data_IF_870627515517
#
_entry.id   IF_870627515517
#
_cell.length_a   1.000
_cell.length_b   1.000
_cell.length_c   1.000
_cell.angle_alpha   90.00
_cell.angle_beta   90.00
_cell.angle_gamma   90.00
#
_symmetry.space_group_name_H-M   'P 1'
#
loop_
_entity.id
_entity.type
_entity.pdbx_description
1 polymer ?
#
# COMPACT_ATOMS: atom_id res chain seq x y z
N UNK A 1 0.94 20.07 61.15
CA UNK A 1 1.26 20.33 59.65
C UNK A 1 1.27 18.73 59.66
N UNK A 2 0.77 17.99 58.68
CA UNK A 2 0.82 16.58 58.09
C UNK A 2 2.04 17.09 57.21
N UNK A 3 3.15 16.22 57.17
CA UNK A 3 4.07 16.44 56.06
C UNK A 3 3.19 16.25 54.86
N UNK A 4 3.54 17.15 53.69
CA UNK A 4 3.19 16.47 52.49
C UNK A 4 3.86 15.64 52.13
N UNK A 5 2.43 14.70 51.32
CA UNK A 5 3.45 12.93 50.78
C UNK A 5 4.30 13.56 49.30
N UNK A 6 5.44 13.45 49.30
CA UNK A 6 5.98 13.05 47.89
C UNK A 6 5.28 12.87 46.54
N UNK A 7 5.20 13.99 45.97
CA UNK A 7 4.31 13.82 44.45
C UNK A 7 5.22 12.39 43.95
N UNK A 8 4.49 11.39 43.59
CA UNK A 8 5.04 10.71 42.40
C UNK A 8 5.53 10.58 41.10
N UNK A 9 6.56 11.17 40.90
CA UNK A 9 7.09 11.16 39.22
C UNK A 9 6.70 11.00 38.27
N UNK A 10 6.83 9.26 38.59
CA UNK A 10 6.00 8.30 37.60
C UNK A 10 4.60 8.47 37.29
N UNK A 11 3.74 9.10 38.53
CA UNK A 11 2.19 8.84 38.55
C UNK A 11 2.22 10.32 37.80
N UNK A 12 3.02 11.75 37.63
CA UNK A 12 3.06 12.91 37.31
C UNK A 12 3.11 12.59 35.45
N UNK A 13 4.25 11.47 35.24
CA UNK A 13 4.47 11.70 34.19
C UNK A 13 3.30 10.81 32.84
N UNK A 14 2.98 9.71 33.79
CA UNK A 14 1.05 9.40 33.21
C UNK A 14 0.88 10.13 32.82
N UNK A 15 -0.27 10.88 33.91
CA UNK A 15 -1.05 11.52 34.11
C UNK A 15 -0.71 12.89 32.67
N UNK A 16 0.58 13.22 32.68
CA UNK A 16 0.80 14.06 31.48
C UNK A 16 1.10 13.57 30.45
N UNK A 17 1.26 12.14 29.97
CA UNK A 17 0.72 11.21 28.86
C UNK A 17 -0.32 11.27 28.20
N UNK A 18 -1.39 11.20 29.20
CA UNK A 18 -2.46 10.57 29.25
C UNK A 18 -3.50 12.20 28.67
N UNK A 19 -2.78 12.99 29.11
CA UNK A 19 -3.25 14.51 28.75
C UNK A 19 -3.10 15.08 27.64
N UNK A 20 -1.98 14.77 27.33
CA UNK A 20 -1.31 14.87 25.66
C UNK A 20 -2.22 13.90 24.52
N UNK A 21 -2.16 12.70 24.95
CA UNK A 21 -3.11 11.43 24.20
C UNK A 21 -4.59 11.74 24.03
N UNK A 22 -5.33 12.43 24.77
CA UNK A 22 -6.62 13.18 24.99
C UNK A 22 -6.30 14.05 24.07
N UNK A 23 -5.48 15.14 24.11
CA UNK A 23 -5.65 16.38 23.41
C UNK A 23 -5.61 15.79 21.73
N UNK A 24 -4.44 15.21 21.55
CA UNK A 24 -4.42 14.28 20.61
C UNK A 24 -5.61 13.74 20.12
N UNK A 25 -6.16 12.77 20.42
CA UNK A 25 -7.42 12.25 19.98
C UNK A 25 -8.66 13.31 19.60
N UNK A 26 -8.41 14.24 20.49
CA UNK A 26 -9.82 15.17 19.80
C UNK A 26 -9.38 16.19 18.61
N UNK A 27 -7.53 16.72 18.69
CA UNK A 27 -7.11 17.24 17.34
C UNK A 27 -7.97 16.10 15.99
N UNK A 28 -7.10 14.65 16.23
CA UNK A 28 -7.81 14.14 14.99
C UNK A 28 -8.94 14.25 14.88
N UNK A 29 -10.05 13.71 15.85
CA UNK A 29 -11.65 13.93 15.64
C UNK A 29 -12.00 15.16 15.05
N UNK A 30 -11.51 16.39 15.29
CA UNK A 30 -11.48 17.52 14.75
C UNK A 30 -11.49 17.68 13.30
N UNK A 31 -10.16 17.11 12.96
CA UNK A 31 -9.73 17.13 11.68
C UNK A 31 -11.03 15.97 10.60
N UNK A 32 -10.88 15.30 11.38
CA UNK A 32 -11.98 13.85 10.79
C UNK A 32 -13.28 14.09 9.79
N UNK A 33 -13.96 15.41 11.33
CA UNK A 33 -15.31 15.93 11.13
C UNK A 33 -15.14 16.56 10.04
N UNK A 34 -14.07 17.59 9.94
CA UNK A 34 -13.62 18.92 8.74
C UNK A 34 -13.64 17.75 7.35
N UNK A 35 -13.02 16.67 7.26
CA UNK A 35 -12.68 15.78 6.32
C UNK A 35 -13.72 15.45 5.63
N UNK A 36 -14.66 14.94 6.50
CA UNK A 36 -15.92 14.63 5.74
C UNK A 36 -16.97 15.07 5.59
N UNK A 37 -16.73 16.45 6.34
CA UNK A 37 -17.82 17.48 5.59
C UNK A 37 -17.20 17.63 3.79
N UNK A 38 -15.76 17.58 3.77
CA UNK A 38 -15.28 18.15 2.46
C UNK A 38 -15.70 16.98 1.37
N UNK A 39 -15.21 15.77 1.79
CA UNK A 39 -15.03 14.67 1.17
C UNK A 39 -15.74 13.88 0.10
N UNK A 40 -17.62 14.81 -0.04
CA UNK A 40 -18.17 14.74 -1.34
C UNK A 40 -17.45 15.93 -2.78
N UNK A 41 -17.06 16.59 -2.21
CA UNK A 41 -15.77 17.72 -3.21
C UNK A 41 -14.33 17.19 -3.46
N UNK A 42 -13.92 15.55 -2.96
CA UNK A 42 -12.66 15.49 -2.90
C UNK A 42 -13.03 13.77 -3.49
N UNK A 43 -13.92 13.20 -3.49
CA UNK A 43 -14.08 11.89 -3.91
C UNK A 43 -15.09 11.79 -4.52
N UNK A 44 -14.99 10.79 -5.90
CA UNK A 44 -16.02 10.59 -6.36
C UNK A 44 -16.72 9.14 -5.51
N UNK A 45 -16.01 8.38 -5.10
CA UNK A 45 -16.66 7.22 -4.52
C UNK A 45 -15.61 7.07 -3.11
N UNK A 46 -16.39 6.84 -2.30
CA UNK A 46 -15.72 6.43 -0.77
C UNK A 46 -16.46 5.54 -0.04
N UNK A 47 -15.84 3.94 0.58
CA UNK A 47 -16.41 3.45 1.52
C UNK A 47 -15.13 2.91 2.57
N UNK A 48 -15.72 3.41 3.56
CA UNK A 48 -15.60 3.14 5.44
C UNK A 48 -16.00 2.11 5.67
N UNK A 49 -14.98 1.00 5.68
CA UNK A 49 -15.75 -0.37 6.24
C UNK A 49 -14.59 -0.93 7.44
N UNK A 50 -15.28 -1.17 8.50
CA UNK A 50 -14.28 -1.62 9.97
C UNK A 50 -14.12 -2.96 9.89
N UNK A 51 -12.73 -3.43 9.32
CA UNK A 51 -12.75 -5.12 9.60
C UNK A 51 -13.00 -5.37 11.00
N UNK A 52 -13.12 -6.66 11.48
CA UNK A 52 -13.07 -7.28 12.57
C UNK A 52 -11.93 -7.43 13.47
N UNK A 53 -10.78 -7.34 12.80
CA UNK A 53 -9.34 -6.80 12.95
C UNK A 53 -8.57 -6.16 11.93
N UNK A 54 -7.56 -5.78 12.49
CA UNK A 54 -7.07 -5.02 11.70
C UNK A 54 -5.93 -5.52 10.19
N UNK A 55 -5.63 -4.72 9.43
CA UNK A 55 -5.23 -5.72 8.36
C UNK A 55 -3.35 -4.83 8.23
N UNK A 56 -2.28 -5.65 8.04
CA UNK A 56 -1.16 -5.22 7.86
C UNK A 56 -0.71 -4.70 6.61
N UNK A 57 -1.58 -5.52 5.71
CA UNK A 57 -1.31 -5.81 4.25
C UNK A 57 -2.27 -5.91 3.59
N UNK A 58 -2.89 -4.89 2.20
CA UNK A 58 -4.06 -4.45 1.57
C UNK A 58 -3.38 -4.72 -0.34
N UNK A 59 -3.57 -5.48 -0.82
CA UNK A 59 -3.36 -5.36 -2.26
C UNK A 59 -4.55 -5.98 -3.25
N UNK A 60 -5.13 -4.82 -4.45
CA UNK A 60 -5.71 -5.63 -5.27
C UNK A 60 -5.44 -6.16 -6.37
N UNK A 61 -6.31 -7.31 -6.47
CA UNK A 61 -6.08 -8.59 -7.28
C UNK A 61 -6.36 -7.85 -8.59
N UNK A 62 -5.46 -8.44 -9.62
CA UNK A 62 -6.04 -7.70 -11.25
C UNK A 62 -6.92 -8.10 -11.95
N UNK A 63 -7.84 -9.04 -11.66
CA UNK A 63 -8.81 -9.68 -12.00
C UNK A 63 -10.30 -8.96 -11.67
N UNK A 64 -11.10 -8.41 -13.16
CA UNK A 64 -12.23 -7.91 -12.49
C UNK A 64 -13.62 -9.22 -13.36
N UNK A 65 -14.52 -9.23 -12.41
CA UNK A 65 -15.58 -9.82 -13.22
C UNK A 65 -16.63 -9.06 -13.48
N UNK A 66 -17.30 -9.48 -14.53
CA UNK A 66 -18.33 -8.48 -14.57
C UNK A 66 -19.91 -9.54 -15.04
N UNK A 67 -20.20 -9.31 -13.94
CA UNK A 67 -21.56 -10.33 -13.81
C UNK A 67 -22.41 -9.77 -15.10
N UNK A 68 -23.35 -10.21 -15.64
CA UNK A 68 -24.40 -9.99 -16.65
C UNK A 68 -25.90 -9.62 -16.16
N UNK A 69 -26.62 -8.51 -16.29
CA UNK A 69 -27.12 -8.03 -15.57
C UNK A 69 -26.89 -7.39 -14.45
N UNK A 70 -25.98 -6.87 -13.80
CA UNK A 70 -25.68 -6.24 -12.79
C UNK A 70 -25.01 -4.74 -13.41
N UNK A 71 -25.35 -3.93 -12.73
CA UNK A 71 -24.83 -2.68 -12.31
C UNK A 71 -23.49 -2.37 -11.93
N UNK A 72 -22.37 -3.38 -11.74
CA UNK A 72 -21.16 -3.07 -11.30
C UNK A 72 -20.35 -4.46 -11.28
N UNK A 73 -19.05 -4.09 -11.52
CA UNK A 73 -18.01 -4.55 -11.41
C UNK A 73 -17.50 -5.47 -10.07
N UNK A 74 -16.92 -6.61 -10.46
CA UNK A 74 -16.04 -7.17 -8.70
C UNK A 74 -15.17 -7.43 -8.87
N UNK A 75 -14.57 -6.79 -8.32
CA UNK A 75 -12.75 -7.05 -7.97
C UNK A 75 -12.61 -7.81 -6.65
N UNK A 76 -11.40 -8.25 -6.34
CA UNK A 76 -10.87 -8.48 -5.18
C UNK A 76 -9.97 -7.80 -4.47
N UNK A 77 -9.95 -8.17 -3.09
CA UNK A 77 -8.85 -6.91 -1.85
C UNK A 77 -8.10 -8.07 -1.57
N UNK A 78 -6.75 -8.42 -1.02
CA UNK A 78 -6.07 -9.37 -0.64
C UNK A 78 -6.03 -8.90 0.96
N UNK A 79 -6.27 -9.33 1.68
CA UNK A 79 -5.89 -8.45 3.26
C UNK A 79 -5.44 -9.66 4.30
N UNK A 80 -4.93 -9.39 5.68
CA UNK A 80 -4.47 -10.56 6.48
C UNK A 80 -5.55 -9.95 7.42
N UNK A 81 -4.58 -10.65 8.69
CA UNK A 81 -5.42 -10.06 10.27
C UNK A 81 -4.10 -10.01 10.84
N UNK A 82 -4.51 -8.96 11.60
CA UNK A 82 -3.30 -8.78 13.42
C UNK A 82 -4.31 -8.62 14.43
N UNK A 83 -4.04 -10.04 14.82
CA UNK A 83 -5.31 -10.03 16.46
C UNK A 83 -4.49 -9.95 17.62
N UNK A 84 -2.96 -9.53 17.54
CA UNK A 84 -2.12 -9.49 18.73
C UNK A 84 -1.99 -11.33 19.65
N UNK A 85 -2.40 -12.14 18.91
CA UNK A 85 -2.66 -13.06 19.74
C UNK A 85 -4.39 -13.61 20.72
N UNK A 86 -5.21 -12.86 20.47
CA UNK A 86 -6.65 -13.08 20.87
C UNK A 86 -7.24 -13.73 20.04
N UNK A 87 -7.07 -13.39 19.10
CA UNK A 87 -7.77 -14.84 17.82
C UNK A 87 -6.87 -15.76 17.39
N UNK A 88 -7.76 -16.41 16.19
CA UNK A 88 -7.10 -16.97 15.07
C UNK A 88 -6.91 -15.87 14.44
N UNK A 89 -5.51 -15.88 13.18
CA UNK A 89 -5.26 -15.21 12.33
C UNK A 89 -5.91 -16.12 10.80
N UNK A 90 -5.77 -15.00 9.88
CA UNK A 90 -6.29 -15.41 8.96
C UNK A 90 -5.87 -14.48 7.33
N UNK A 91 -5.48 -15.06 6.54
CA UNK A 91 -5.24 -14.85 4.97
C UNK A 91 -6.14 -14.47 4.62
N UNK A 92 -7.39 -13.31 3.99
CA UNK A 92 -8.41 -12.92 3.99
C UNK A 92 -8.52 -12.59 2.25
N UNK A 93 -9.49 -13.26 1.62
CA UNK A 93 -9.75 -12.28 0.06
C UNK A 93 -11.32 -11.55 0.64
N UNK A 94 -11.43 -10.42 0.50
CA UNK A 94 -12.80 -9.45 0.31
C UNK A 94 -13.16 -9.63 -1.39
N UNK A 95 -14.42 -9.74 -1.53
CA UNK A 95 -15.04 -9.41 -2.83
C UNK A 95 -15.49 -7.58 -2.52
N UNK A 96 -15.59 -6.75 -3.59
CA UNK A 96 -15.20 -5.74 -3.77
C UNK A 96 -16.29 -4.96 -4.98
N UNK A 97 -17.70 -5.15 -5.05
CA UNK A 97 -19.16 -4.39 -5.50
C UNK A 97 -18.38 -3.32 -6.15
N UNK A 98 -17.95 -2.47 -7.08
CA UNK A 98 -17.85 -1.16 -7.46
C UNK A 98 -18.96 -0.97 -8.24
N UNK A 99 -19.75 0.17 -8.44
CA UNK A 99 -21.09 0.27 -9.35
C UNK A 99 -19.94 0.69 -11.37
N UNK A 100 -20.82 0.24 -11.78
CA UNK A 100 -20.47 0.73 -13.56
C UNK A 100 -20.49 2.29 -13.29
N UNK A 101 -19.80 3.34 -13.91
CA UNK A 101 -20.58 4.38 -14.26
C UNK A 101 -21.68 4.49 -15.20
N UNK A 102 -22.91 4.63 -14.64
CA UNK A 102 -23.92 5.37 -16.00
C UNK A 102 -23.82 6.23 -16.28
N UNK A 103 -23.57 5.73 -17.44
CA UNK A 103 -24.06 7.30 -18.37
C UNK A 103 -25.22 8.01 -18.16
N UNK A 104 -24.77 9.23 -17.65
CA UNK A 104 -26.27 10.35 -17.50
C UNK A 104 -27.06 10.09 -18.99
N UNK A 105 -28.18 9.17 -18.63
CA UNK A 105 -29.47 9.36 -19.82
C UNK A 105 -30.13 10.75 -20.08
N UNK A 106 -30.09 11.31 -21.22
CA UNK A 106 -30.79 12.49 -21.20
C UNK A 106 -32.48 12.69 -21.14
N UNK A 107 -33.09 11.40 -20.80
CA UNK A 107 -34.40 11.30 -21.05
C UNK A 107 -34.71 11.18 -18.91
N UNK A 108 -33.67 11.41 -18.15
CA UNK A 108 -33.78 11.45 -16.59
C UNK A 108 -33.63 12.53 -16.57
N UNK A 109 -33.45 13.38 -17.66
CA UNK A 109 -33.58 15.03 -17.40
C UNK A 109 -34.85 15.60 -16.14
N UNK A 110 -34.47 15.83 -15.12
CA UNK A 110 -36.10 16.51 -14.30
C UNK A 110 -36.02 18.37 -14.75
N UNK A 111 -36.70 18.86 -15.84
CA UNK A 111 -36.68 20.35 -15.92
C UNK A 111 -36.95 21.05 -14.79
N UNK A 112 -37.83 20.56 -13.43
CA UNK A 112 -38.37 21.04 -12.22
C UNK A 112 -36.72 21.45 -11.61
N UNK A 113 -36.16 20.71 -11.71
CA UNK A 113 -35.20 20.26 -10.30
C UNK A 113 -33.67 20.83 -11.05
N UNK A 114 -33.47 20.76 -12.77
CA UNK A 114 -32.43 20.84 -13.43
C UNK A 114 -31.31 19.76 -13.15
N UNK A 115 -31.59 18.54 -12.51
CA UNK A 115 -30.76 17.54 -12.66
C UNK A 115 -31.09 16.61 -13.26
N UNK A 116 -29.91 15.67 -13.76
CA UNK A 116 -30.30 14.19 -14.43
C UNK A 116 -30.36 13.45 -13.46
N UNK A 117 -31.32 12.73 -13.11
CA UNK A 117 -31.56 11.54 -12.23
C UNK A 117 -32.45 12.12 -10.82
N UNK A 118 -33.66 12.32 -10.36
CA UNK A 118 -33.92 12.51 -9.45
C UNK A 118 -34.03 11.34 -8.29
N UNK A 119 -34.10 11.76 -6.74
CA UNK A 119 -34.13 10.74 -5.98
C UNK A 119 -35.47 9.65 -5.62
N UNK A 120 -35.89 9.22 -6.89
CA UNK A 120 -36.70 8.38 -7.04
C UNK A 120 -36.53 7.67 -8.32
N UNK A 121 -35.45 7.80 -9.12
CA UNK A 121 -34.86 6.87 -9.92
C UNK A 121 -33.57 5.89 -9.25
N UNK A 122 -33.03 6.36 -8.19
CA UNK A 122 -32.09 5.32 -7.65
C UNK A 122 -32.22 3.90 -7.90
N UNK A 123 -33.01 3.65 -8.54
CA UNK A 123 -33.41 2.15 -8.54
C UNK A 123 -32.40 1.32 -9.06
N UNK A 124 -31.34 1.66 -9.86
CA UNK A 124 -30.66 0.97 -10.07
C UNK A 124 -29.04 1.26 -10.00
N UNK A 125 -28.60 2.35 -9.46
CA UNK A 125 -27.35 2.78 -8.96
C UNK A 125 -26.88 1.49 -7.53
N UNK A 126 -26.04 0.64 -8.29
CA UNK A 126 -25.25 0.13 -7.02
C UNK A 126 -24.73 0.89 -6.24
N UNK A 127 -24.45 0.40 -5.09
CA UNK A 127 -23.77 0.79 -4.24
C UNK A 127 -22.61 0.09 -3.70
N UNK A 128 -21.42 0.73 -3.61
CA UNK A 128 -19.98 -0.12 -3.39
C UNK A 128 -20.11 -0.76 -2.33
N UNK A 129 -19.74 -2.30 -2.61
CA UNK A 129 -20.13 -3.19 -0.80
C UNK A 129 -18.81 -3.56 -1.07
N UNK A 130 -18.22 -4.07 0.35
CA UNK A 130 -17.16 -4.45 0.56
C UNK A 130 -17.43 -6.22 1.56
N UNK A 131 -17.03 -7.07 0.97
CA UNK A 131 -17.05 -8.18 2.11
C UNK A 131 -16.21 -9.94 1.75
N UNK A 132 -16.35 -10.22 2.56
CA UNK A 132 -14.69 -10.99 3.15
C UNK A 132 -15.27 -12.40 2.59
N UNK A 133 -15.07 -12.89 2.08
CA UNK A 133 -15.59 -14.04 0.97
C UNK A 133 -14.92 -15.17 1.70
N UNK A 134 -13.56 -15.16 1.33
CA UNK A 134 -12.71 -16.53 1.82
C UNK A 134 -11.78 -16.36 3.07
N UNK A 135 -11.72 -17.19 3.63
CA UNK A 135 -10.47 -17.13 5.34
C UNK A 135 -9.78 -18.38 5.28
N UNK A 136 -8.32 -18.50 5.41
CA UNK A 136 -7.20 -19.24 5.31
C UNK A 136 -6.87 -19.20 6.60
N UNK A 137 -6.56 -19.73 6.86
CA UNK A 137 -5.77 -19.84 8.63
C UNK A 137 -4.49 -19.90 8.23
N UNK A 138 -3.79 -18.86 9.33
CA UNK A 138 -2.55 -18.64 9.21
C UNK A 138 -2.05 -18.67 10.63
N UNK A 139 -0.83 -19.28 10.69
CA UNK A 139 0.26 -18.98 11.71
C UNK A 139 0.52 -17.91 12.28
N UNK A 140 -0.40 -17.26 13.25
CA UNK A 140 0.31 -15.62 13.42
C UNK A 140 -0.04 -14.53 12.45
N UNK A 141 0.14 -13.47 12.70
CA UNK A 141 -0.18 -12.32 12.10
C UNK A 141 0.35 -12.22 10.60
N UNK A 142 -0.32 -11.74 9.95
CA UNK A 142 0.30 -11.29 8.48
C UNK A 142 1.08 -10.33 8.35
N UNK A 143 2.00 -10.06 8.32
CA UNK A 143 2.64 -9.03 8.17
C UNK A 143 2.55 -8.75 6.70
N UNK A 144 2.86 -8.92 5.62
CA UNK A 144 2.56 -9.06 4.39
C UNK A 144 2.18 -10.08 3.96
N UNK A 145 1.03 -9.83 2.96
CA UNK A 145 1.03 -10.70 1.48
C UNK A 145 0.73 -10.27 -0.27
N UNK A 146 1.42 -11.30 -0.56
CA UNK A 146 1.56 -10.77 -2.23
C UNK A 146 0.85 -12.07 -2.99
N UNK A 147 0.16 -11.64 -3.84
CA UNK A 147 0.04 -12.55 -4.69
C UNK A 147 1.41 -12.51 -5.97
N UNK A 148 1.36 -13.98 -6.65
CA UNK A 148 2.21 -13.89 -7.78
C UNK A 148 1.67 -13.63 -9.23
N UNK A 149 2.21 -12.31 -9.82
CA UNK A 149 1.67 -12.05 -10.80
C UNK A 149 1.20 -12.65 -12.07
N UNK A 150 2.00 -13.89 -12.75
CA UNK A 150 1.76 -14.75 -13.30
C UNK A 150 0.90 -16.13 -13.09
N UNK A 151 0.25 -15.94 -11.58
CA UNK A 151 -1.04 -17.23 -11.24
C UNK A 151 -1.04 -16.28 -9.49
N UNK A 152 -2.42 -15.18 -9.82
CA UNK A 152 -2.83 -14.70 -8.90
C UNK A 152 -3.29 -15.91 -7.60
N UNK A 153 -3.75 -16.44 -8.04
CA UNK A 153 -4.41 -17.65 -7.24
C UNK A 153 -2.94 -18.40 -6.37
N UNK A 154 -2.05 -17.97 -6.34
CA UNK A 154 -0.77 -18.63 -5.29
C UNK A 154 -0.06 -17.00 -5.12
N UNK A 155 -0.58 -17.34 -3.33
CA UNK A 155 0.00 -15.83 -2.72
C UNK A 155 1.15 -16.74 -1.33
N UNK A 156 2.05 -15.62 -1.54
CA UNK A 156 3.08 -15.48 -0.24
C UNK A 156 2.80 -14.69 0.81
N UNK A 157 2.61 -15.32 2.24
CA UNK A 157 2.70 -14.78 2.89
C UNK A 157 3.79 -14.54 3.91
N UNK A 158 4.52 -13.46 4.59
CA UNK A 158 5.34 -13.69 5.47
C UNK A 158 5.01 -13.58 6.87
N UNK A 159 5.47 -14.44 7.71
CA UNK A 159 4.95 -14.23 8.70
C UNK A 159 5.98 -13.93 10.21
N UNK A 160 5.17 -13.56 11.37
CA UNK A 160 5.92 -13.16 12.44
C UNK A 160 7.74 -14.12 12.74
N UNK A 161 7.61 -15.16 12.40
CA UNK A 161 8.48 -15.88 12.98
C UNK A 161 10.09 -15.93 11.54
N UNK A 162 9.32 -15.04 10.73
CA UNK A 162 10.49 -14.85 9.14
C UNK A 162 9.92 -16.05 8.46
N UNK A 163 9.61 -17.14 8.61
CA UNK A 163 8.58 -18.23 7.91
C UNK A 163 7.91 -17.82 6.76
N UNK A 164 8.07 -17.93 5.74
CA UNK A 164 7.35 -17.48 4.19
C UNK A 164 6.26 -18.42 3.93
N UNK A 165 5.08 -18.43 3.99
CA UNK A 165 4.42 -19.54 3.43
C UNK A 165 3.21 -19.52 2.15
N UNK A 166 3.68 -20.34 0.98
CA UNK A 166 2.73 -20.46 -0.29
C UNK A 166 1.67 -20.90 0.11
N UNK A 167 0.43 -20.26 -0.25
CA UNK A 167 -0.95 -20.51 -0.34
C UNK A 167 -1.52 -20.46 -1.82
N UNK A 168 -1.56 -21.76 -2.69
CA UNK A 168 -2.77 -21.98 -3.36
C UNK A 168 -4.12 -21.62 -2.77
N UNK A 169 -5.27 -20.27 -3.47
CA UNK A 169 -6.19 -20.27 -2.71
C UNK A 169 -7.33 -21.45 -3.24
N UNK A 170 -7.07 -21.75 -4.25
CA UNK A 170 -7.88 -22.66 -4.80
C UNK A 170 -8.43 -23.91 -4.23
N UNK A 171 -7.18 -24.32 -3.86
CA UNK A 171 -7.25 -25.15 -2.37
C UNK A 171 -7.39 -25.11 -1.19
N UNK A 172 -7.99 -24.18 -1.07
CA UNK A 172 -8.63 -23.85 0.58
C UNK A 172 -10.17 -23.72 0.41
N UNK A 173 -10.99 -23.99 1.39
CA UNK A 173 -12.62 -23.28 1.08
C UNK A 173 -12.51 -22.06 1.34
N UNK A 174 -13.24 -21.20 1.47
CA UNK A 174 -14.02 -20.36 1.51
C UNK A 174 -14.14 -19.90 2.96
N UNK A 175 -14.14 -21.18 3.74
CA UNK A 175 -14.19 -20.13 5.14
C UNK A 175 -13.68 -22.16 5.96
N UNK A 176 -12.69 -22.17 6.77
CA UNK A 176 -12.38 -23.00 7.32
C UNK A 176 -13.61 -24.09 7.77
N UNK A 177 -13.20 -25.66 7.96
CA UNK A 177 -13.90 -26.70 8.24
C UNK A 177 -13.94 -26.44 9.60
N UNK A 178 -12.97 -26.37 10.43
CA UNK A 178 -12.60 -26.67 11.36
C UNK A 178 -11.64 -25.86 11.93
N UNK A 179 -11.68 -25.16 13.06
CA UNK A 179 -10.44 -24.71 13.64
C UNK A 179 -8.74 -25.24 13.65
N UNK A 180 -7.97 -24.49 13.45
CA UNK A 180 -6.49 -24.70 13.88
C UNK A 180 -6.02 -25.93 13.05
N UNK A 181 -6.14 -25.88 11.11
CA UNK A 181 -5.89 -26.87 10.31
C UNK A 181 -4.59 -25.61 9.10
N UNK A 182 -3.94 -25.14 9.66
CA UNK A 182 -2.79 -24.61 8.91
C UNK A 182 -2.18 -25.42 7.82
N UNK A 183 -2.46 -25.47 6.68
CA UNK A 183 -2.00 -26.16 5.32
C UNK A 183 -1.56 -25.22 4.43
N UNK A 184 -0.49 -24.93 4.26
CA UNK A 184 0.20 -23.69 3.39
C UNK A 184 0.77 -25.26 2.69
N UNK A 185 0.83 -24.93 0.82
CA UNK A 185 1.00 -25.78 -0.41
C UNK A 185 3.07 -25.79 0.25
N UNK A 186 3.04 -24.63 0.05
CA UNK A 186 5.03 -24.86 0.50
C UNK A 186 5.38 -24.19 1.67
N UNK A 187 6.10 -24.06 2.71
CA UNK A 187 6.95 -23.05 3.96
C UNK A 187 8.27 -22.93 2.79
N UNK A 188 8.68 -21.47 3.59
CA UNK A 188 10.07 -21.30 3.11
C UNK A 188 10.65 -20.81 4.10
N UNK A 189 11.67 -21.81 4.15
CA UNK A 189 12.65 -21.60 5.77
C UNK A 189 13.77 -21.08 5.76
N UNK A 190 14.08 -19.96 6.43
CA UNK A 190 15.58 -19.46 6.21
C UNK A 190 15.68 -18.02 6.79
N UNK A 191 14.55 -17.47 6.97
CA UNK A 191 14.58 -15.97 7.89
C UNK A 191 15.19 -16.63 9.57
N UNK A 192 15.68 -15.61 10.16
CA UNK A 192 15.78 -15.86 11.45
C UNK A 192 15.27 -14.97 12.52
N UNK A 193 14.01 -14.40 11.67
CA UNK A 193 13.72 -13.19 12.34
C UNK A 193 12.49 -12.79 11.32
N UNK A 194 11.22 -11.55 11.73
CA UNK A 194 10.17 -11.42 10.79
C UNK A 194 10.81 -10.53 9.94
N UNK A 195 9.51 -9.76 8.88
CA UNK A 195 9.82 -8.71 8.19
C UNK A 195 8.60 -8.58 7.57
N UNK A 196 8.90 -7.22 6.58
CA UNK A 196 7.67 -6.90 5.84
C UNK A 196 8.53 -6.97 4.32
N UNK A 197 9.47 -6.68 4.12
CA UNK A 197 9.95 -6.77 2.60
C UNK A 197 9.39 -8.89 1.76
N UNK A 198 8.37 -8.40 0.94
CA UNK A 198 8.18 -9.81 0.15
C UNK A 198 7.36 -9.21 -1.13
N UNK A 199 8.47 -9.77 -2.11
CA UNK A 199 8.13 -9.40 -3.96
C UNK A 199 8.44 -10.63 -4.58
N UNK A 200 7.37 -11.12 -5.04
CA UNK A 200 7.30 -12.02 -6.56
C UNK A 200 7.96 -11.04 -7.53
N UNK A 201 9.02 -12.01 -8.47
CA UNK A 201 9.39 -11.59 -9.64
C UNK A 201 8.28 -11.53 -10.56
N UNK A 202 8.11 -10.09 -11.47
CA UNK A 202 7.11 -10.24 -12.11
C UNK A 202 7.67 -11.04 -13.66
N UNK A 203 8.77 -11.35 -14.23
CA UNK A 203 9.53 -11.41 -14.75
C UNK A 203 9.76 -13.31 -15.04
N UNK A 204 9.37 -14.07 -14.00
CA UNK A 204 9.68 -15.68 -13.68
C UNK A 204 8.89 -16.11 -12.92
N UNK A 205 8.29 -16.68 -13.05
CA UNK A 205 6.64 -17.60 -12.54
C UNK A 205 7.26 -18.22 -11.09
N UNK A 206 6.89 -17.96 -9.96
CA UNK A 206 7.65 -19.29 -9.27
C UNK A 206 8.97 -18.27 -8.58
N UNK A 207 9.43 -17.55 -8.99
CA UNK A 207 10.43 -16.64 -8.00
C UNK A 207 10.16 -15.76 -6.95
N UNK A 208 10.57 -15.68 -5.82
CA UNK A 208 10.23 -14.45 -4.84
C UNK A 208 11.57 -13.75 -4.63
N UNK A 209 11.66 -12.73 -3.83
CA UNK A 209 12.17 -11.97 -3.18
C UNK A 209 11.70 -11.57 -1.98
N UNK A 210 12.95 -11.94 -0.49
CA UNK A 210 12.24 -11.16 0.39
C UNK A 210 13.15 -10.55 1.66
N UNK A 211 12.87 -9.58 2.46
CA UNK A 211 13.58 -9.06 2.82
C UNK A 211 13.40 -8.98 4.78
N UNK A 212 14.40 -9.08 5.43
CA UNK A 212 13.81 -9.13 7.00
C UNK A 212 15.17 -8.84 7.82
N UNK A 213 14.25 -8.53 9.45
CA UNK A 213 14.85 -7.88 10.62
C UNK A 213 16.01 -8.52 10.61
N UNK A 214 16.09 -9.89 10.48
CA UNK A 214 17.78 -10.13 10.38
C UNK A 214 18.93 -10.34 9.46
N UNK A 215 18.64 -9.10 8.82
CA UNK A 215 19.87 -7.88 8.27
C UNK A 215 19.89 -8.86 6.64
N UNK A 216 19.42 -9.52 6.50
CA UNK A 216 18.98 -10.41 5.32
C UNK A 216 18.08 -10.11 4.29
N UNK A 217 18.43 -10.56 2.88
CA UNK A 217 17.72 -10.43 1.39
C UNK A 217 17.69 -11.88 1.10
N UNK A 218 16.75 -13.13 0.68
CA UNK A 218 16.56 -14.10 0.60
C UNK A 218 15.64 -14.45 -1.07
N UNK A 219 16.18 -14.61 -1.72
CA UNK A 219 15.95 -15.57 -3.17
C UNK A 219 15.11 -16.73 -2.97
N UNK A 220 13.83 -17.15 -3.69
CA UNK A 220 13.43 -18.48 -3.53
C UNK A 220 13.07 -18.26 -4.88
N UNK A 221 13.19 -19.86 -5.33
CA UNK A 221 12.88 -20.72 -6.22
C UNK A 221 11.68 -21.95 -6.02
N UNK A 222 10.40 -21.77 -6.56
CA UNK A 222 9.53 -22.61 -6.42
C UNK A 222 9.54 -23.82 -6.80
N UNK A 223 10.40 -23.77 -8.57
CA UNK A 223 10.94 -24.76 -8.97
C UNK A 223 11.53 -26.00 -8.58
N UNK A 224 12.70 -25.33 -7.31
CA UNK A 224 13.65 -26.33 -7.12
C UNK A 224 13.29 -27.31 -6.13
N UNK A 225 11.67 -27.20 -6.04
CA UNK A 225 11.32 -28.08 -4.44
C UNK A 225 11.15 -29.55 -5.09
N UNK A 226 11.95 -30.07 -3.84
CA UNK A 226 12.42 -31.52 -4.24
C UNK A 226 10.51 -31.89 -4.00
N UNK A 227 9.96 -33.40 -4.88
CA UNK A 227 8.39 -33.67 -5.29
C UNK A 227 7.98 -34.36 -3.77
N UNK A 228 8.75 -34.53 -3.13
CA UNK A 228 8.49 -34.85 -1.21
C UNK A 228 8.35 -33.64 -0.53
N UNK A 229 8.98 -32.84 -0.39
CA UNK A 229 9.08 -31.52 0.35
C UNK A 229 8.34 -30.71 0.63
N UNK A 230 7.58 -30.36 1.72
CA UNK A 230 6.96 -29.35 2.07
C UNK A 230 7.75 -27.77 2.27
N UNK A 231 8.90 -28.01 2.78
CA UNK A 231 9.87 -27.20 3.04
C UNK A 231 10.96 -26.58 1.91
N UNK A 232 10.95 -25.30 1.46
CA UNK A 232 12.04 -25.18 0.61
C UNK A 232 12.87 -24.00 1.67
N UNK A 233 14.59 -24.59 1.08
CA UNK A 233 15.31 -23.38 1.78
C UNK A 233 15.69 -22.02 0.71
N UNK A 234 16.24 -21.10 1.07
CA UNK A 234 16.14 -19.89 0.06
C UNK A 234 17.85 -20.55 -0.95
N UNK A 235 17.32 -20.02 -2.35
CA UNK A 235 18.17 -20.33 -3.42
C UNK A 235 19.57 -19.74 -3.01
N UNK A 236 19.34 -18.10 -3.08
CA UNK A 236 20.43 -17.24 -2.45
C UNK A 236 20.03 -16.54 -1.15
N UNK A 237 21.05 -16.34 -0.36
CA UNK A 237 21.13 -14.91 0.83
C UNK A 237 21.86 -14.34 0.36
N UNK A 238 21.50 -12.92 0.66
CA UNK A 238 22.31 -11.80 0.60
C UNK A 238 22.20 -11.03 1.73
N UNK A 239 23.70 -10.58 2.06
CA UNK A 239 24.03 -9.89 3.56
C UNK A 239 24.65 -8.63 3.03
N UNK A 240 24.54 -7.73 2.49
CA UNK A 240 25.13 -6.27 2.30
C UNK A 240 24.36 -5.34 2.91
N UNK A 241 23.50 -5.49 3.73
CA UNK A 241 23.03 -4.76 4.27
C UNK A 241 23.47 -4.72 5.95
N UNK A 242 23.43 -3.65 6.66
CA UNK A 242 24.23 -3.78 8.15
C UNK A 242 23.25 -3.99 8.92
N UNK A 243 21.74 -3.53 9.07
CA UNK A 243 20.76 -3.53 9.37
C UNK A 243 19.64 -3.97 9.33
N UNK A 244 18.68 -3.75 9.81
CA UNK A 244 16.74 -4.28 9.44
C UNK A 244 16.93 -4.33 7.96
N UNK A 245 16.10 -5.37 6.74
CA UNK A 245 16.18 -4.97 5.55
C UNK A 245 14.36 -4.80 5.41
N UNK A 246 13.85 -3.40 5.08
CA UNK A 246 12.85 -3.26 5.59
C UNK A 246 11.85 -3.66 4.16
N UNK A 247 12.16 -3.46 3.11
CA UNK A 247 11.34 -3.43 1.53
C UNK A 247 12.74 -4.08 1.10
N UNK A 248 12.38 -4.89 -0.22
CA UNK A 248 12.50 -4.91 -1.73
C UNK A 248 11.52 -5.35 -2.66
N UNK A 249 12.72 -5.16 -3.60
CA UNK A 249 11.66 -4.73 -4.70
C UNK A 249 11.87 -5.45 -6.01
N UNK A 250 11.80 -6.63 -6.82
CA UNK A 250 12.38 -6.63 -8.18
C UNK A 250 12.04 -5.76 -8.90
N UNK A 251 13.12 -5.22 -9.96
CA UNK A 251 12.70 -4.19 -10.92
C UNK A 251 11.53 -4.53 -12.52
N UNK A 252 10.42 -3.67 -11.97
CA UNK A 252 9.63 -3.93 -12.90
C UNK A 252 10.19 -4.20 -14.52
N UNK A 253 10.85 -3.87 -15.66
CA UNK A 253 11.44 -3.72 -16.51
C UNK A 253 12.91 -4.85 -16.90
N UNK A 254 13.43 -4.31 -15.71
CA UNK A 254 15.07 -5.07 -15.82
C UNK A 254 15.26 -6.38 -14.92
N UNK A 255 15.17 -7.29 -15.68
CA UNK A 255 14.82 -8.47 -14.82
C UNK A 255 15.99 -8.85 -13.92
N UNK A 256 16.93 -8.57 -13.72
CA UNK A 256 18.37 -9.07 -12.91
C UNK A 256 18.19 -8.25 -11.71
N UNK A 257 17.76 -6.82 -11.39
CA UNK A 257 17.75 -6.21 -10.53
C UNK A 257 16.76 -5.95 -9.34
N UNK A 258 17.20 -6.49 -8.43
CA UNK A 258 16.16 -6.26 -7.10
C UNK A 258 16.98 -4.83 -6.22
N UNK A 259 16.20 -4.28 -6.01
CA UNK A 259 16.18 -3.00 -5.02
C UNK A 259 15.67 -3.17 -3.35
N UNK A 260 16.83 -2.61 -2.32
CA UNK A 260 16.69 -3.19 -1.20
C UNK A 260 16.76 -1.61 -0.21
N UNK A 261 16.45 -1.48 0.78
CA UNK A 261 16.12 -0.62 1.55
C UNK A 261 16.40 -1.21 3.25
N UNK A 262 16.65 -0.52 3.92
CA UNK A 262 17.11 -0.71 5.08
C UNK A 262 17.27 0.37 6.44
N UNK A 263 16.92 -0.10 7.53
CA UNK A 263 17.39 0.95 8.65
C UNK A 263 18.70 1.42 8.63
N UNK A 264 19.46 0.65 7.89
CA UNK A 264 21.32 1.14 7.81
C UNK A 264 21.18 2.51 6.84
N UNK A 265 19.89 3.09 6.09
CA UNK A 265 19.76 4.32 5.46
C UNK A 265 20.46 4.22 3.93
N UNK A 266 20.54 2.92 3.28
CA UNK A 266 21.13 2.70 1.88
C UNK A 266 19.89 2.48 1.35
N UNK A 267 19.60 2.83 -0.17
CA UNK A 267 18.82 2.02 -1.11
C UNK A 267 20.62 1.40 -1.62
N UNK A 268 20.01 0.14 -2.44
CA UNK A 268 20.87 -0.96 -2.63
C UNK A 268 20.63 -1.66 -3.51
N UNK A 269 20.95 -1.39 -4.71
CA UNK A 269 20.68 -2.39 -6.17
C UNK A 269 21.51 -3.86 -6.26
N UNK A 270 20.88 -4.78 -6.14
CA UNK A 270 21.47 -6.31 -6.45
C UNK A 270 21.64 -6.54 -7.83
N UNK A 271 22.56 -7.01 -8.19
CA UNK A 271 22.38 -7.61 -9.71
C UNK A 271 22.19 -9.31 -9.56
N UNK A 272 21.12 -10.08 -9.57
CA UNK A 272 21.22 -11.66 -9.60
C UNK A 272 22.12 -12.30 -10.08
N UNK A 273 22.56 -12.23 -11.61
CA UNK A 273 23.84 -12.54 -12.36
C UNK A 273 25.12 -12.48 -11.48
N UNK A 274 25.50 -11.47 -10.65
CA UNK A 274 26.35 -11.82 -10.10
C UNK A 274 26.44 -12.77 -8.96
N UNK A 275 28.17 -13.45 -8.79
CA UNK A 275 28.37 -14.58 -7.98
C UNK A 275 28.18 -13.96 -6.18
N UNK A 276 28.62 -12.48 -6.15
CA UNK A 276 29.08 -12.26 -4.29
C UNK A 276 27.89 -11.72 -3.85
N UNK A 277 27.11 -11.94 -3.11
CA UNK A 277 25.76 -12.14 -2.31
C UNK A 277 26.39 -10.91 -1.16
N UNK A 278 27.47 -10.62 -0.86
CA UNK A 278 27.80 -9.74 0.43
C UNK A 278 27.69 -8.29 -0.31
N UNK A 279 27.76 -7.62 -1.62
CA UNK A 279 28.16 -6.81 -1.61
C UNK A 279 26.78 -6.43 -3.05
N UNK A 280 26.33 -4.68 -2.90
CA UNK A 280 25.24 -4.37 -4.10
C UNK A 280 26.15 -3.85 -5.13
N UNK A 281 25.29 -3.63 -6.48
CA UNK A 281 26.07 -2.93 -7.41
C UNK A 281 26.30 -1.48 -7.48
N UNK A 282 24.82 -1.34 -7.08
CA UNK A 282 24.82 0.26 -6.59
C UNK A 282 24.24 0.33 -5.01
N UNK A 283 24.89 1.96 -4.48
CA UNK A 283 24.81 1.73 -2.97
C UNK A 283 24.45 3.83 -3.02
N UNK A 284 23.18 3.86 -2.96
CA UNK A 284 22.44 5.39 -2.71
C UNK A 284 23.08 5.46 -1.06
N UNK A 285 23.97 6.52 -0.38
CA UNK A 285 23.97 7.12 1.16
C UNK A 285 23.95 7.77 1.12
N UNK A 286 23.38 8.27 2.15
CA UNK A 286 23.15 9.65 2.79
C UNK A 286 22.08 10.51 2.34
N UNK A 287 21.35 9.81 1.57
CA UNK A 287 20.61 10.29 1.01
C UNK A 287 19.31 10.80 2.17
N UNK A 288 18.98 10.07 2.92
CA UNK A 288 18.08 9.99 4.05
C UNK A 288 18.47 10.23 5.44
N UNK A 289 17.96 10.42 6.33
CA UNK A 289 18.52 11.18 7.60
C UNK A 289 18.50 9.58 8.55
N UNK A 290 17.27 8.89 8.00
CA UNK A 290 16.48 8.09 9.21
C UNK A 290 16.53 6.66 8.08
N UNK A 291 16.20 5.79 8.82
CA UNK A 291 15.59 4.23 8.06
C UNK A 291 14.70 4.65 7.20
N UNK A 292 15.05 3.72 5.72
CA UNK A 292 14.36 3.66 4.88
C UNK A 292 13.29 2.48 4.93
N UNK A 293 11.95 2.90 5.10
CA UNK A 293 11.07 1.54 4.90
C UNK A 293 10.40 0.83 3.96
N UNK A 294 10.48 1.73 2.96
CA UNK A 294 10.09 1.27 1.74
C UNK A 294 11.07 2.06 0.55
N UNK A 295 10.61 1.21 -0.92
CA UNK A 295 11.30 1.65 -2.37
C UNK A 295 9.84 1.20 -3.13
N UNK A 296 9.91 2.01 -3.96
CA UNK A 296 9.15 1.83 -5.56
C UNK A 296 9.83 2.43 -6.65
N UNK A 297 9.85 1.34 -7.43
CA UNK A 297 10.33 1.27 -9.08
C UNK A 297 9.37 1.69 -9.66
N UNK A 298 9.36 3.19 -10.94
CA UNK A 298 8.52 3.14 -11.37
C UNK A 298 8.38 2.41 -12.49
N UNK A 299 7.30 2.09 -12.69
CA UNK A 299 6.81 1.17 -14.13
C UNK A 299 6.73 1.49 -15.55
N UNK A 300 7.09 2.09 -15.48
CA UNK A 300 7.59 3.18 -16.97
C UNK A 300 8.73 3.81 -17.29
N UNK A 301 9.71 3.48 -15.96
CA UNK A 301 11.36 3.79 -16.07
C UNK A 301 12.20 3.13 -15.85
N UNK A 302 13.14 2.97 -16.31
CA UNK A 302 14.22 1.85 -16.41
C UNK A 302 15.21 2.31 -15.18
N UNK A 303 14.81 3.64 -14.87
CA UNK A 303 16.39 3.87 -14.10
C UNK A 303 15.42 4.87 -12.72
N UNK A 304 14.32 5.38 -12.57
CA UNK A 304 14.00 5.50 -11.38
C UNK A 304 13.10 4.83 -10.62
N UNK A 305 13.46 5.52 -9.47
CA UNK A 305 13.14 4.95 -8.06
C UNK A 305 12.79 5.75 -7.08
N UNK A 306 12.00 5.53 -6.09
CA UNK A 306 11.58 6.27 -4.97
C UNK A 306 11.76 5.61 -3.99
N UNK A 307 12.34 6.34 -2.66
CA UNK A 307 12.66 5.71 -1.26
C UNK A 307 11.68 6.50 -0.27
N UNK A 308 10.99 5.94 0.23
CA UNK A 308 10.49 6.46 1.68
C UNK A 308 11.12 6.07 3.05
N UNK A 309 11.07 7.53 4.46
CA UNK A 309 11.98 7.14 5.03
C UNK A 309 11.16 7.61 6.67
N UNK A 310 11.73 6.99 7.63
CA UNK A 310 11.54 7.21 9.12
C UNK A 310 11.98 9.34 9.01
N UNK A 311 12.60 9.73 8.03
CA UNK A 311 12.65 11.13 8.01
C UNK A 311 11.54 12.09 7.74
N UNK A 312 10.65 11.38 7.20
CA UNK A 312 9.79 12.09 6.63
C UNK A 312 9.52 12.35 5.07
N UNK A 313 10.65 12.27 4.69
CA UNK A 313 10.58 12.48 2.83
C UNK A 313 10.93 11.43 2.57
N UNK A 314 10.27 11.50 0.73
CA UNK A 314 10.43 10.32 -0.09
C UNK A 314 12.13 11.29 -0.81
N UNK A 315 12.61 9.98 -1.44
CA UNK A 315 14.00 10.33 -2.25
C UNK A 315 13.09 10.04 -3.48
N UNK A 316 13.87 10.86 -4.51
CA UNK A 316 13.27 10.57 -5.88
C UNK A 316 15.20 10.32 -6.41
N UNK A 317 14.99 9.22 -6.98
CA UNK A 317 16.65 8.44 -7.57
C UNK A 317 16.45 8.11 -9.09
N UNK A 318 17.71 8.49 -9.31
CA UNK A 318 17.88 7.86 -11.18
C UNK A 318 19.00 6.70 -10.92
N UNK A 319 18.90 5.54 -11.29
CA UNK A 319 19.88 4.41 -11.23
C UNK A 319 21.18 4.70 -11.71
N UNK A 320 21.42 6.10 -12.64
CA UNK A 320 22.06 5.77 -13.99
C UNK A 320 23.19 7.06 -13.09
N UNK A 321 23.09 7.74 -11.24
CA UNK A 321 23.46 7.91 -10.78
C UNK A 321 22.94 8.52 -9.48
N UNK A 322 23.38 7.32 -9.00
CA UNK A 322 22.92 6.90 -7.66
C UNK A 322 23.37 8.26 -6.20
N UNK A 323 24.47 8.43 -6.58
CA UNK A 323 25.53 9.72 -5.62
C UNK A 323 24.50 10.60 -4.87
N UNK A 324 23.73 10.95 -5.66
CA UNK A 324 22.29 12.26 -5.16
C UNK A 324 20.95 11.97 -5.78
N UNK A 325 20.27 12.72 -4.96
CA UNK A 325 18.81 12.73 -5.07
C UNK A 325 18.77 13.30 -6.34
N UNK A 326 17.94 12.81 -7.21
CA UNK A 326 16.92 13.65 -8.22
C UNK A 326 16.08 15.14 -7.51
N UNK A 327 15.47 14.61 -6.55
CA UNK A 327 14.46 15.17 -6.23
C UNK A 327 14.14 14.94 -4.90
N UNK A 328 13.42 15.18 -4.25
CA UNK A 328 12.86 15.09 -2.53
C UNK A 328 11.68 15.12 -2.04
N UNK A 329 10.78 15.17 -2.25
CA UNK A 329 8.91 14.84 -1.79
C UNK A 329 9.16 15.21 -0.04
N UNK A 330 8.33 16.58 -0.05
CA UNK A 330 8.05 16.74 1.27
C UNK A 330 6.74 17.28 1.82
N UNK A 331 6.38 17.11 2.60
CA UNK A 331 4.86 16.82 2.91
C UNK A 331 4.56 15.99 4.16
N UNK A 332 4.61 15.26 4.54
CA UNK A 332 4.72 14.46 5.27
C UNK A 332 4.80 14.66 6.56
N UNK A 333 4.20 14.50 7.81
CA UNK A 333 4.65 15.03 9.02
C UNK A 333 5.19 13.95 9.90
N UNK A 334 5.35 12.57 9.45
CA UNK A 334 5.69 11.55 10.36
C UNK A 334 6.67 10.53 9.47
N UNK A 335 7.14 9.37 9.82
CA UNK A 335 7.56 8.39 9.14
C UNK A 335 6.52 8.11 7.95
N UNK A 336 7.21 8.26 6.55
CA UNK A 336 6.64 7.43 5.27
C UNK A 336 6.95 6.17 5.25
N UNK A 337 5.62 5.01 5.50
CA UNK A 337 6.13 3.28 5.69
C UNK A 337 5.47 3.00 4.27
N UNK A 338 5.16 3.13 3.16
CA UNK A 338 4.68 2.95 2.20
C UNK A 338 4.69 3.55 0.95
N UNK A 339 4.78 3.41 -0.35
CA UNK A 339 5.04 3.75 -1.34
C UNK A 339 4.61 2.66 -2.68
N UNK A 340 3.76 3.20 -3.41
CA UNK A 340 3.20 2.74 -4.98
C UNK A 340 3.11 4.19 -5.63
N UNK A 341 3.73 3.41 -7.21
CA UNK A 341 3.60 4.19 -8.45
C UNK A 341 2.31 3.74 -8.86
N UNK A 342 1.68 5.02 -9.48
CA UNK A 342 0.30 4.62 -10.40
C UNK A 342 0.27 3.57 -11.13
N UNK A 343 -0.19 2.44 -11.37
CA UNK A 343 -0.35 1.52 -12.20
C UNK A 343 0.28 2.27 -13.90
N UNK A 344 -0.44 3.17 -14.14
CA UNK A 344 -1.01 3.64 -15.51
C UNK A 344 0.05 5.08 -16.37
N UNK A 345 -0.20 5.94 -14.57
CA UNK A 345 0.50 7.09 -15.14
C UNK A 345 1.68 7.74 -14.48
N UNK A 346 2.82 7.38 -15.01
CA UNK A 346 4.06 7.23 -14.61
C UNK A 346 5.02 8.38 -13.91
N UNK A 347 4.41 9.55 -13.80
CA UNK A 347 4.34 10.75 -13.06
C UNK A 347 3.47 10.60 -11.55
N UNK A 348 2.84 9.62 -11.57
CA UNK A 348 2.14 9.58 -10.23
C UNK A 348 2.97 9.06 -9.23
N UNK A 349 3.00 9.30 -7.80
CA UNK A 349 3.77 8.44 -6.83
C UNK A 349 2.48 8.47 -5.62
N UNK A 350 1.77 7.45 -5.08
CA UNK A 350 1.54 7.34 -4.34
C UNK A 350 2.54 7.07 -2.59
N UNK A 351 2.38 7.68 -1.30
CA UNK A 351 3.02 7.59 -0.34
C UNK A 351 2.15 7.46 0.95
N UNK A 352 2.38 6.71 1.89
CA UNK A 352 1.82 6.31 3.12
C UNK A 352 2.28 6.73 3.95
N UNK A 353 2.07 7.15 5.20
CA UNK A 353 2.58 7.85 6.53
C UNK A 353 1.68 7.39 7.72
N UNK A 354 2.45 7.05 8.64
CA UNK A 354 2.22 7.67 9.86
C UNK A 354 1.72 8.48 10.72
N UNK A 355 1.26 9.44 9.87
CA UNK A 355 1.04 10.89 9.93
C UNK A 355 -0.76 10.33 9.97
N UNK A 356 -1.28 9.66 9.28
CA UNK A 356 -2.35 8.98 9.16
C UNK A 356 -2.59 9.86 7.18
N UNK A 357 -1.54 10.09 6.57
CA UNK A 357 -2.22 10.41 5.56
C UNK A 357 -1.64 9.65 4.23
N UNK A 358 -2.57 10.01 3.18
CA UNK A 358 -1.99 9.41 2.04
C UNK A 358 -1.65 10.35 0.87
N UNK A 359 -0.50 10.75 0.31
CA UNK A 359 -0.22 11.83 -0.67
C UNK A 359 0.05 11.49 -1.76
N UNK A 360 -0.74 11.32 -2.86
CA UNK A 360 -0.60 11.43 -4.02
C UNK A 360 0.21 13.22 -4.65
N UNK A 361 1.52 12.72 -5.11
CA UNK A 361 2.52 13.40 -6.24
C UNK A 361 2.55 12.87 -7.19
N UNK A 362 2.47 14.80 -8.15
CA UNK A 362 2.56 15.00 -9.34
C UNK A 362 4.29 15.24 -9.94
N UNK A 363 4.85 14.25 -10.21
CA UNK A 363 6.26 14.49 -10.24
C UNK A 363 6.57 15.56 -11.72
N UNK A 364 5.06 15.56 -12.67
CA UNK A 364 5.76 16.65 -13.45
C UNK A 364 5.31 18.18 -13.42
N UNK A 365 5.00 18.41 -12.02
CA UNK A 365 4.62 19.81 -11.67
C UNK A 365 5.85 20.11 -10.32
N UNK A 366 6.80 19.39 -10.07
CA UNK A 366 7.80 19.80 -9.47
C UNK A 366 8.24 21.21 -10.34
N UNK A 367 8.67 22.05 -9.41
CA UNK A 367 9.18 23.71 -10.04
C UNK A 367 8.17 24.38 -10.71
N UNK A 368 7.11 24.09 -10.72
CA UNK A 368 6.12 25.09 -11.04
C UNK A 368 5.86 26.33 -10.21
N UNK A 369 5.78 27.40 -10.64
CA UNK A 369 5.37 28.52 -9.36
C UNK A 369 4.20 28.20 -9.04
N UNK A 370 4.27 28.47 -7.64
CA UNK A 370 2.51 28.84 -7.12
C UNK A 370 2.56 30.38 -6.60
N UNK A 371 1.37 30.57 -6.33
CA UNK A 371 1.03 31.73 -5.49
C UNK A 371 1.15 31.89 -4.67
N UNK A 372 1.97 32.87 -3.36
CA UNK A 372 2.06 32.72 -2.33
C UNK A 372 1.45 31.57 -1.27
N UNK A 373 -0.14 32.09 -1.41
CA UNK A 373 -0.90 31.51 -0.57
C UNK A 373 -1.06 29.84 -0.78
N UNK A 374 -1.04 29.31 -2.02
CA UNK A 374 -0.37 28.05 -2.71
C UNK A 374 0.35 27.22 -1.76
N UNK A 375 1.98 28.70 -1.51
CA UNK A 375 2.83 27.58 -1.17
C UNK A 375 2.69 27.25 0.68
N UNK A 376 1.65 27.96 0.97
CA UNK A 376 1.48 27.23 2.31
C UNK A 376 0.64 25.91 2.73
N UNK A 377 -0.15 25.69 1.68
CA UNK A 377 -0.65 24.38 1.40
C UNK A 377 0.47 23.18 0.94
N UNK A 378 1.29 23.66 0.62
CA UNK A 378 2.31 22.48 0.10
C UNK A 378 3.15 22.74 -0.85
N UNK A 379 4.05 21.78 -1.93
CA UNK A 379 4.92 22.18 -2.81
C UNK A 379 3.79 22.01 -3.92
N UNK A 380 4.17 22.32 -5.29
CA UNK A 380 3.14 21.89 -6.47
C UNK A 380 3.36 20.39 -6.89
N UNK A 381 4.13 20.03 -6.76
CA UNK A 381 4.32 18.38 -6.90
C UNK A 381 3.06 17.69 -6.04
N UNK A 382 2.24 18.06 -4.86
CA UNK A 382 1.48 17.36 -3.83
C UNK A 382 0.05 17.85 -4.73
N UNK A 383 0.05 16.30 -4.97
CA UNK A 383 -1.81 16.80 -6.03
C UNK A 383 -2.54 16.60 -5.08
N UNK A 384 -2.59 15.48 -4.45
CA UNK A 384 -3.84 15.48 -3.32
C UNK A 384 -3.45 15.00 -2.10
N UNK A 385 -4.34 14.93 -1.11
CA UNK A 385 -3.92 14.69 0.78
C UNK A 385 -5.09 13.23 1.04
N UNK A 386 -5.08 12.50 1.22
CA UNK A 386 -5.99 11.69 1.47
C UNK A 386 -6.18 11.39 3.60
N UNK A 387 -7.33 12.06 4.21
CA UNK A 387 -7.16 12.32 5.22
C UNK A 387 -8.43 11.79 5.87
N UNK A 388 -8.81 10.28 5.33
CA UNK A 388 -10.18 9.87 5.80
C UNK A 388 -9.74 8.77 7.01
N UNK A 389 -8.15 8.26 7.53
CA UNK A 389 -7.79 7.86 7.98
C UNK A 389 -7.47 8.57 9.72
N UNK A 390 -8.32 7.78 10.88
CA UNK A 390 -7.56 8.35 12.33
C UNK A 390 -6.80 7.68 13.18
N UNK A 391 -6.31 6.71 12.41
CA UNK A 391 -4.82 5.78 12.73
C UNK A 391 -3.88 5.73 11.77
N UNK A 392 -2.53 5.39 12.32
CA UNK A 392 -1.39 5.17 11.80
C UNK A 392 -1.77 4.00 10.38
N UNK A 393 -1.28 4.43 9.13
CA UNK A 393 -1.49 3.74 8.26
C UNK A 393 -0.51 2.56 8.06
N UNK A 394 -1.15 1.08 7.67
CA UNK A 394 -0.61 -0.08 7.51
C UNK A 394 -0.01 -0.28 6.36
N UNK A 395 -0.83 -0.27 5.13
CA UNK A 395 -0.47 0.03 3.85
C UNK A 395 -1.78 0.11 2.46
N UNK A 396 -1.30 0.19 1.55
CA UNK A 396 -2.24 0.91 0.34
C UNK A 396 -2.29 0.38 -0.47
N UNK A 397 -2.68 0.37 -1.42
CA UNK A 397 -2.59 -0.58 -3.00
C UNK A 397 -3.73 0.68 -3.81
N UNK A 398 -2.83 1.04 -5.22
CA UNK A 398 -4.03 1.02 -6.62
C UNK A 398 -4.57 0.00 -6.67
N UNK A 399 -5.73 0.51 -7.40
CA UNK A 399 -6.62 -0.61 -8.34
C UNK A 399 -6.00 -0.70 -9.89
N UNK A 400 -5.47 -1.76 -10.19
CA UNK A 400 -5.00 -1.69 -11.47
C UNK A 400 -5.96 -1.62 -12.68
N UNK A 401 -6.94 -1.87 -12.23
CA UNK A 401 -8.15 -1.99 -13.27
C UNK A 401 -9.43 -0.76 -13.61
N UNK A 402 -9.36 -0.06 -12.50
CA UNK A 402 -9.82 1.63 -11.89
C UNK A 402 -8.86 2.95 -11.70
N UNK A 403 -8.42 3.60 -12.62
CA UNK A 403 -7.97 4.30 -12.57
C UNK A 403 -8.04 5.05 -11.38
N UNK A 404 -7.31 5.96 -10.34
CA UNK A 404 -7.88 6.89 -9.05
C UNK A 404 -8.41 5.79 -7.68
N UNK A 405 -8.53 4.81 -8.24
CA UNK A 405 -9.05 3.87 -7.42
C UNK A 405 -8.57 3.37 -5.98
N UNK A 406 -8.42 3.47 -5.21
CA UNK A 406 -7.14 3.01 -3.95
C UNK A 406 -8.05 2.37 -3.17
N UNK A 407 -7.42 1.07 -2.08
CA UNK A 407 -7.75 0.98 -1.00
C UNK A 407 -6.80 0.77 -0.18
N UNK A 408 -6.91 1.36 0.87
CA UNK A 408 -6.06 1.24 2.22
C UNK A 408 -6.92 1.18 3.56
N UNK A 409 -5.82 0.36 4.52
CA UNK A 409 -5.95 0.12 5.98
C UNK A 409 -5.24 0.81 6.82
N UNK A 410 -5.74 1.07 8.09
CA UNK A 410 -5.58 1.78 8.89
C UNK A 410 -5.21 0.70 10.58
N UNK A 411 -4.58 1.12 11.27
CA UNK A 411 -4.36 0.21 12.68
C UNK A 411 -5.79 0.29 13.23
N UNK A 412 -6.40 1.04 13.23
CA UNK A 412 -7.92 1.07 13.56
C UNK A 412 -9.02 0.32 13.45
N UNK A 413 -8.64 -0.57 12.58
CA UNK A 413 -9.35 -1.74 11.65
C UNK A 413 -9.77 -1.22 10.70
N UNK A 414 -9.88 -0.31 10.37
CA UNK A 414 -10.62 0.86 9.05
C UNK A 414 -9.90 0.50 7.99
N UNK A 415 -10.74 -0.28 6.93
CA UNK A 415 -10.51 -0.18 5.73
C UNK A 415 -10.81 1.00 4.90
N UNK A 416 -10.63 1.64 3.82
CA UNK A 416 -11.04 2.78 3.17
C UNK A 416 -10.75 1.94 2.00
N UNK A 417 -12.09 2.27 1.01
CA UNK A 417 -11.90 2.27 -0.81
C UNK A 417 -12.32 3.33 -1.15
N UNK A 418 -11.44 4.32 -2.05
CA UNK A 418 -12.17 5.37 -2.12
C UNK A 418 -10.91 5.78 -4.03
N UNK A 419 -11.88 6.67 -4.52
CA UNK A 419 -11.74 7.16 -5.70
C UNK A 419 -12.06 8.96 -5.45
N UNK A 420 -10.56 9.44 -6.10
CA UNK A 420 -10.18 10.90 -5.82
C UNK A 420 -11.33 11.60 -6.95
N UNK A 421 -11.31 12.64 -7.10
CA UNK A 421 -12.91 12.95 -7.65
C UNK A 421 -11.97 13.42 -9.43
N UNK A 422 -12.41 12.60 -9.69
CA UNK A 422 -12.46 13.50 -11.56
C UNK A 422 -12.25 15.11 -11.60
N UNK A 423 -12.73 15.90 -11.20
CA UNK A 423 -12.23 17.36 -11.16
C UNK A 423 -11.16 17.65 -10.66
N UNK A 424 -10.24 17.07 -9.60
CA UNK A 424 -8.67 17.16 -9.14
C UNK A 424 -7.63 16.47 -9.95
N UNK A 425 -8.21 15.35 -10.66
CA UNK A 425 -7.34 14.18 -11.51
C UNK A 425 -7.53 14.27 -13.09
N UNK A 426 -9.01 14.69 -13.69
CA UNK A 426 -9.29 14.25 -14.79
C UNK A 426 -8.28 15.59 -15.49
N UNK A 427 -7.77 14.68 -17.00
CA UNK A 427 -6.99 15.51 -18.02
C UNK A 427 -8.15 16.43 -18.46
N UNK A 428 -8.25 17.69 -18.45
CA UNK A 428 -9.15 18.95 -19.21
C UNK A 428 -8.98 18.36 -20.83
N UNK A 429 -9.62 17.38 -21.08
CA UNK A 429 -10.51 17.14 -22.88
C UNK A 429 -10.93 18.04 -23.44
N UNK A 430 -10.41 19.61 -22.83
CA UNK A 430 -10.94 20.55 -23.43
C UNK A 430 -9.82 21.14 -24.74
N UNK A 431 -8.44 20.49 -24.68
CA UNK A 431 -7.95 21.14 -25.96
C UNK A 431 -7.97 19.98 -26.71
N UNK A 432 -8.88 19.46 -27.43
CA UNK A 432 -9.22 19.06 -29.25
C UNK A 432 -8.57 20.67 -29.84
N UNK A 433 -7.82 20.35 -30.35
CA UNK A 433 -7.73 21.63 -31.73
C UNK A 433 -8.89 21.74 -32.50
N UNK A 434 -9.22 22.92 -32.15
CA UNK A 434 -10.07 23.84 -33.06
C UNK A 434 -10.57 23.38 -34.32
N UNK A 435 -9.67 22.81 -34.79
CA UNK A 435 -8.87 22.34 -36.57
C UNK A 435 -9.40 21.18 -36.97
N UNK A 436 -10.21 20.19 -36.04
CA UNK A 436 -11.07 18.98 -36.41
C UNK A 436 -12.46 19.49 -36.20
N UNK A 437 -12.82 20.38 -35.44
CA UNK A 437 -14.38 20.60 -35.96
C UNK A 437 -15.17 20.84 -37.38
N UNK A 438 -14.55 21.07 -38.13
CA UNK A 438 -14.36 21.90 -39.47
C UNK A 438 -13.94 21.18 -40.53
N UNK A 439 -14.27 19.90 -41.21
CA UNK A 439 -14.12 19.11 -42.44
C UNK A 439 -15.60 18.13 -42.61
#
# INVERSE_FOLDING_TARGET
MAPAQPSDPELDLDMMQDEEDDHMERLINEEYKTWKKNSPFLYDMILGTALTWPTLTVQWFPDVKEPQDKNYRMHRLLLGTHTSDESTNYLQIAHVQIPKAVAPNPDNYDEESGEIGGYGNAGDVAAIKCEVVQKIEHPGEVNKARYQPQNPDIIATLCVDGTILIFDRTRHPLRPAAPGKISPQIELVGHKAEGFGLSWNPHEAGVLASGSEDKTMCLWDLKTLEAESKSLQPSRRYTHHTQIVNDVQYHPIAKSFIGTVSDDQTLQIVDIRQGETNKAVLVAKRGHLDAINALGFNPNSDVLVATASADKTIGIWDLRNVKEKVHTLEGHNDAVTSLSWHPTEAGILGSGSYDRRIIFWDLSRVGEEQLPDDQEDGPPELLFMHGGHTNHLADFSWNPNEPWLVASAAEDNLLQIWKVADSIVGKDDGELPLDELGR
#
